data_IF_532873541368
#
_entry.id   IF_532873541368
#
_cell.length_a   1.000
_cell.length_b   1.000
_cell.length_c   1.000
_cell.angle_alpha   90.00
_cell.angle_beta   90.00
_cell.angle_gamma   90.00
#
_symmetry.space_group_name_H-M   'P 1'
#
loop_
_entity.id
_entity.type
_entity.pdbx_description
1 polymer ?
#
# COMPACT_ATOMS: atom_id res chain seq x y z
N UNK A 1 -22.60 -3.36 -17.48
CA UNK A 1 -22.56 -3.38 -19.20
C UNK A 1 -21.39 -2.08 -19.64
N UNK A 2 -20.59 -2.13 -18.70
CA UNK A 2 -19.48 -0.96 -19.30
C UNK A 2 -18.04 -1.20 -20.02
N UNK A 3 -17.99 -2.91 -20.26
CA UNK A 3 -16.63 -3.24 -20.37
C UNK A 3 -16.59 -3.46 -22.15
N UNK A 4 -17.42 -3.30 -22.92
CA UNK A 4 -18.13 -3.54 -24.08
C UNK A 4 -17.57 -2.26 -24.95
N UNK A 5 -16.91 -0.96 -24.74
CA UNK A 5 -16.32 -0.05 -25.70
C UNK A 5 -15.00 0.44 -25.05
N UNK A 6 -14.15 0.16 -24.06
CA UNK A 6 -12.53 -0.15 -23.85
C UNK A 6 -12.06 -0.71 -24.69
N UNK A 7 -10.99 0.42 -25.29
CA UNK A 7 -9.93 -0.58 -26.10
C UNK A 7 -9.00 -2.03 -25.42
N UNK A 8 -8.66 -2.99 -26.23
CA UNK A 8 -8.34 -3.92 -25.30
C UNK A 8 -7.18 -3.46 -24.60
N UNK A 9 -6.02 -2.81 -24.70
CA UNK A 9 -4.98 -1.91 -24.11
C UNK A 9 -4.86 -1.77 -23.06
N UNK A 10 -6.30 -1.19 -22.75
CA UNK A 10 -7.13 -0.13 -21.62
C UNK A 10 -7.49 -1.24 -20.68
N UNK A 11 -8.49 -1.78 -21.31
CA UNK A 11 -9.11 -2.90 -20.48
C UNK A 11 -7.83 -3.78 -19.95
N UNK A 12 -6.52 -4.04 -20.79
CA UNK A 12 -5.60 -4.60 -20.04
C UNK A 12 -5.00 -4.26 -18.89
N UNK A 13 -4.89 -2.92 -19.12
CA UNK A 13 -4.38 -2.06 -18.23
C UNK A 13 -5.21 -1.79 -16.82
N UNK A 14 -6.59 -1.65 -17.00
CA UNK A 14 -7.75 -1.65 -16.26
C UNK A 14 -7.81 -3.20 -15.21
N UNK A 15 -7.04 -4.49 -15.87
CA UNK A 15 -7.67 -5.56 -15.36
C UNK A 15 -6.29 -6.05 -15.04
N UNK A 16 -5.05 -5.15 -14.46
CA UNK A 16 -3.69 -5.37 -13.77
C UNK A 16 -4.30 -4.25 -12.65
N UNK A 17 -5.35 -3.64 -12.49
CA UNK A 17 -5.51 -2.87 -11.46
C UNK A 17 -5.46 -3.73 -10.40
N UNK A 18 -5.22 -3.31 -9.63
CA UNK A 18 -4.54 -4.29 -8.12
C UNK A 18 -6.15 -5.08 -7.21
N UNK A 19 -6.07 -6.45 -7.76
CA UNK A 19 -7.19 -7.36 -7.17
C UNK A 19 -8.08 -6.71 -6.24
N UNK A 20 -6.90 -6.28 -5.10
CA UNK A 20 -7.36 -6.29 -3.93
C UNK A 20 -8.34 -4.84 -3.63
N UNK A 21 -7.69 -3.42 -4.69
CA UNK A 21 -8.62 -2.47 -4.85
C UNK A 21 -9.51 -2.60 -5.45
N UNK A 22 -9.42 -3.62 -6.88
CA UNK A 22 -10.56 -3.58 -8.09
C UNK A 22 -11.54 -4.48 -7.75
N UNK A 23 -10.82 -6.04 -6.99
CA UNK A 23 -11.94 -6.93 -6.24
C UNK A 23 -12.88 -6.43 -4.87
N UNK A 24 -12.35 -4.98 -4.56
CA UNK A 24 -12.87 -4.75 -3.41
C UNK A 24 -14.69 -4.05 -4.07
N UNK A 25 -14.96 -5.09 -4.26
CA UNK A 25 -16.60 -5.15 -4.29
C UNK A 25 -17.16 -5.12 -2.51
N UNK A 26 -16.31 -4.93 -1.82
CA UNK A 26 -16.61 -4.54 -0.40
C UNK A 26 -15.85 -3.73 0.48
N UNK A 27 -17.04 -2.87 0.40
CA UNK A 27 -16.65 -1.33 1.18
C UNK A 27 -15.48 -1.49 2.19
N UNK A 28 -15.08 -0.46 1.61
CA UNK A 28 -14.06 0.56 2.26
C UNK A 28 -14.98 1.19 2.99
N UNK A 29 -15.00 1.78 4.40
CA UNK A 29 -15.77 2.06 4.98
C UNK A 29 -15.39 3.81 5.20
N UNK A 30 -16.09 4.25 4.44
CA UNK A 30 -16.57 5.98 4.46
C UNK A 30 -16.83 6.28 6.37
N UNK A 31 -16.59 6.97 6.92
CA UNK A 31 -17.48 7.46 7.81
C UNK A 31 -18.80 7.64 7.86
N UNK A 32 -19.44 8.08 6.24
CA UNK A 32 -20.87 7.60 6.08
C UNK A 32 -21.06 6.60 4.91
N UNK A 33 -21.68 6.28 5.40
CA UNK A 33 -22.09 5.10 3.85
C UNK A 33 -22.38 5.60 2.64
N UNK A 34 -21.21 4.88 1.59
CA UNK A 34 -21.31 5.27 0.41
C UNK A 34 -20.43 4.48 -0.79
N UNK A 35 -20.89 2.97 -1.16
CA UNK A 35 -20.14 2.41 -1.89
C UNK A 35 -20.17 3.20 -3.36
N UNK A 36 -19.01 3.94 -3.23
CA UNK A 36 -17.92 4.42 -4.01
C UNK A 36 -16.85 3.14 -4.85
N UNK A 37 -16.69 2.49 -6.29
CA UNK A 37 -15.66 2.11 -6.40
C UNK A 37 -14.53 3.24 -6.33
N UNK A 38 -13.32 2.35 -5.78
CA UNK A 38 -12.04 3.03 -5.92
C UNK A 38 -10.87 2.47 -6.72
N UNK A 39 -10.22 2.87 -7.68
CA UNK A 39 -9.16 2.47 -8.73
C UNK A 39 -7.86 3.18 -8.59
N UNK A 40 -7.33 2.44 -8.05
CA UNK A 40 -5.64 2.47 -7.94
C UNK A 40 -5.08 2.38 -9.23
N UNK A 41 -4.05 3.23 -9.56
CA UNK A 41 -3.23 2.98 -11.15
C UNK A 41 -2.04 3.58 -10.71
N UNK A 42 -1.66 2.42 -10.37
CA UNK A 42 0.06 2.62 -9.78
C UNK A 42 1.06 2.63 -11.49
N UNK A 43 2.36 3.30 -11.55
CA UNK A 43 3.63 3.11 -11.83
C UNK A 43 3.41 2.64 -13.62
N UNK A 44 2.20 2.28 -14.34
CA UNK A 44 1.98 2.09 -15.68
C UNK A 44 2.22 3.19 -16.35
N UNK A 45 1.85 4.47 -16.08
CA UNK A 45 1.63 5.65 -16.67
C UNK A 45 2.85 6.42 -17.34
N UNK A 46 4.10 6.34 -16.54
CA UNK A 46 5.57 6.51 -17.12
C UNK A 46 5.75 6.01 -18.67
N UNK A 47 5.43 4.60 -18.93
CA UNK A 47 5.19 4.31 -20.31
C UNK A 47 4.45 4.55 -20.81
N UNK A 48 3.40 5.52 -20.53
CA UNK A 48 1.79 5.29 -21.28
C UNK A 48 2.05 6.29 -22.46
N UNK A 49 1.43 5.76 -23.04
CA UNK A 49 1.25 6.39 -24.75
C UNK A 49 -0.11 7.38 -24.26
N UNK A 50 -0.19 9.22 -25.00
CA UNK A 50 -1.06 9.93 -24.79
C UNK A 50 -2.79 9.35 -25.34
N UNK A 51 -2.57 7.62 -25.58
CA UNK A 51 -3.89 7.31 -25.78
C UNK A 51 -4.44 6.51 -24.07
N UNK A 52 -3.70 6.36 -23.89
CA UNK A 52 -3.90 5.62 -22.02
C UNK A 52 -4.09 6.73 -21.45
N UNK A 53 -3.82 7.65 -21.24
CA UNK A 53 -4.19 9.05 -20.48
C UNK A 53 -5.57 10.06 -21.05
N UNK A 54 -5.76 10.01 -22.17
CA UNK A 54 -6.82 10.32 -22.71
C UNK A 54 -8.03 9.23 -22.42
N UNK A 55 -7.70 8.12 -22.51
CA UNK A 55 -9.00 7.31 -21.72
C UNK A 55 -9.31 7.74 -20.32
N UNK A 56 -8.32 7.19 -19.22
CA UNK A 56 -8.40 7.71 -17.92
C UNK A 56 -9.00 8.86 -17.58
N UNK A 57 -9.10 9.64 -18.43
CA UNK A 57 -9.82 11.45 -18.46
C UNK A 57 -11.06 10.97 -18.55
N UNK A 58 -11.42 10.13 -19.84
CA UNK A 58 -12.61 10.22 -20.33
C UNK A 58 -13.24 9.22 -19.55
N UNK A 59 -12.88 7.96 -18.96
CA UNK A 59 -13.27 6.93 -17.73
C UNK A 59 -14.00 7.59 -16.47
N UNK A 60 -13.12 8.94 -15.94
CA UNK A 60 -12.76 9.54 -15.11
C UNK A 60 -14.04 9.81 -15.11
N UNK A 61 -14.24 10.77 -16.09
CA UNK A 61 -15.27 12.17 -16.25
C UNK A 61 -16.54 11.55 -16.78
N UNK A 62 -16.55 10.44 -17.17
CA UNK A 62 -17.97 9.88 -17.18
C UNK A 62 -18.60 8.38 -16.29
N UNK A 63 -17.59 8.43 -14.93
CA UNK A 63 -18.01 8.14 -13.52
C UNK A 63 -17.63 8.61 -12.35
N UNK A 64 -18.38 9.65 -12.25
CA UNK A 64 -19.13 10.69 -11.09
C UNK A 64 -18.68 9.50 -10.17
N UNK A 65 -19.51 8.74 -9.74
CA UNK A 65 -19.49 7.84 -8.75
C UNK A 65 -18.44 6.57 -8.32
N UNK A 66 -17.30 6.66 -8.96
CA UNK A 66 -15.69 6.08 -8.84
C UNK A 66 -14.82 7.74 -8.61
N UNK A 67 -13.80 6.80 -7.50
CA UNK A 67 -13.11 7.67 -7.37
C UNK A 67 -11.85 6.97 -8.39
N UNK A 68 -10.42 7.75 -8.64
CA UNK A 68 -9.67 7.28 -9.55
C UNK A 68 -8.30 7.68 -8.59
N UNK A 69 -7.43 6.95 -7.86
CA UNK A 69 -6.18 7.16 -7.57
C UNK A 69 -5.21 7.16 -8.67
N UNK A 70 -4.39 8.24 -8.68
CA UNK A 70 -3.11 8.04 -9.44
C UNK A 70 -2.00 7.93 -8.62
N UNK A 71 -1.82 7.05 -8.19
CA UNK A 71 0.02 6.57 -7.56
C UNK A 71 0.94 6.59 -8.39
N UNK A 72 2.17 7.30 -8.07
CA UNK A 72 2.87 7.34 -8.66
C UNK A 72 4.47 7.49 -8.16
N UNK A 73 5.52 6.80 -8.82
CA UNK A 73 7.15 7.29 -8.63
C UNK A 73 7.40 8.40 -9.10
N UNK A 74 7.01 9.18 -9.60
CA UNK A 74 6.91 10.43 -10.18
C UNK A 74 5.74 11.51 -10.30
N UNK A 75 5.07 12.09 -9.01
CA UNK A 75 3.84 12.65 -9.13
C UNK A 75 3.57 13.93 -9.51
N UNK A 76 4.88 14.33 -9.95
CA UNK A 76 4.80 15.87 -10.67
C UNK A 76 4.38 15.41 -12.56
N UNK A 77 5.34 14.47 -13.02
CA UNK A 77 5.21 13.93 -14.41
C UNK A 77 3.79 13.31 -13.99
N UNK A 78 3.26 12.62 -13.33
CA UNK A 78 1.73 11.95 -13.28
C UNK A 78 0.61 12.99 -13.64
N UNK A 79 1.18 14.40 -12.11
CA UNK A 79 0.17 15.75 -12.62
C UNK A 79 0.07 16.38 -13.74
N UNK A 80 1.52 16.75 -14.58
CA UNK A 80 1.61 17.64 -15.41
C UNK A 80 1.03 16.67 -16.38
N UNK A 81 1.13 15.65 -16.62
CA UNK A 81 0.47 14.75 -17.92
C UNK A 81 -0.86 14.86 -17.51
N UNK A 82 -1.66 14.61 -16.69
CA UNK A 82 -3.05 14.41 -16.25
C UNK A 82 -3.53 15.71 -16.80
N UNK A 83 -3.07 16.74 -16.14
CA UNK A 83 -3.99 18.39 -16.47
C UNK A 83 -3.76 19.10 -17.98
N UNK A 84 -2.40 18.40 -18.42
CA UNK A 84 -2.38 18.22 -20.27
C UNK A 84 -3.83 17.55 -20.92
N UNK A 85 -3.57 16.41 -20.43
CA UNK A 85 -5.33 15.66 -20.88
C UNK A 85 -6.50 16.27 -20.77
N UNK A 86 -6.66 16.46 -18.97
CA UNK A 86 -7.69 17.22 -18.69
C UNK A 86 -8.01 18.27 -19.24
N UNK A 87 -7.46 19.40 -19.75
CA UNK A 87 -6.98 20.16 -20.29
C UNK A 87 -8.30 21.23 -19.13
N UNK A 88 -9.15 21.97 -19.42
CA UNK A 88 -10.12 22.75 -18.57
C UNK A 88 -11.02 22.11 -17.74
N UNK A 89 -11.06 20.40 -17.65
CA UNK A 89 -11.94 19.76 -17.28
C UNK A 89 -11.40 19.72 -15.60
N UNK A 90 -12.66 19.86 -14.52
CA UNK A 90 -12.21 20.17 -12.85
C UNK A 90 -12.60 18.55 -12.75
N UNK A 91 -11.85 17.65 -12.78
CA UNK A 91 -12.35 16.14 -12.44
C UNK A 91 -11.78 16.09 -10.96
N UNK A 92 -13.35 16.05 -9.64
CA UNK A 92 -13.24 16.14 -8.91
C UNK A 92 -12.91 14.79 -8.08
N UNK A 93 -13.44 13.62 -8.74
CA UNK A 93 -12.99 12.46 -8.14
C UNK A 93 -11.59 11.33 -8.73
N UNK A 94 -10.46 12.22 -9.57
CA UNK A 94 -9.37 11.72 -9.49
C UNK A 94 -8.70 12.79 -8.13
N UNK A 95 -7.80 11.56 -7.51
CA UNK A 95 -6.92 11.84 -6.08
C UNK A 95 -5.32 11.45 -6.88
N UNK A 96 -4.64 12.49 -6.78
CA UNK A 96 -3.04 11.95 -6.90
C UNK A 96 -2.33 11.52 -5.60
N UNK A 97 -1.07 10.61 -5.71
CA UNK A 97 -0.64 10.06 -4.95
C UNK A 97 1.07 10.12 -5.05
N UNK A 98 1.99 9.76 -4.13
CA UNK A 98 3.23 8.62 -4.48
C UNK A 98 3.25 7.64 -4.06
N UNK A 99 4.02 6.46 -4.68
CA UNK A 99 4.74 5.71 -3.88
C UNK A 99 6.22 5.80 -3.68
N UNK A 100 5.86 5.28 -2.34
CA UNK A 100 7.02 5.86 -1.26
C UNK A 100 7.12 4.33 -0.78
N UNK A 101 8.65 3.80 -0.67
CA UNK A 101 9.10 2.66 -0.69
C UNK A 101 9.95 2.46 0.97
N UNK A 102 10.55 3.71 0.96
CA UNK A 102 11.50 4.02 1.56
C UNK A 102 11.81 5.32 1.80
N UNK A 103 12.21 6.39 3.31
CA UNK A 103 12.18 6.89 3.60
C UNK A 103 12.93 8.32 2.55
N UNK A 104 14.05 7.76 2.08
CA UNK A 104 14.30 8.83 0.50
C UNK A 104 13.16 9.08 0.09
N UNK A 105 12.87 7.73 -0.51
CA UNK A 105 11.30 8.01 -1.60
C UNK A 105 10.01 9.34 -1.53
N UNK A 106 9.98 9.13 0.44
CA UNK A 106 9.07 9.76 1.09
C UNK A 106 9.39 11.23 1.04
N UNK A 107 10.49 11.25 1.48
CA UNK A 107 11.19 12.87 1.83
C UNK A 107 11.30 13.84 0.48
N UNK A 108 11.59 12.86 -0.76
CA UNK A 108 11.43 13.24 -2.39
C UNK A 108 10.25 13.76 -3.02
N UNK A 109 9.09 12.84 -2.15
CA UNK A 109 7.96 12.81 -3.44
C UNK A 109 6.85 13.15 -2.40
N UNK A 110 6.74 13.53 -1.45
CA UNK A 110 5.52 14.13 -0.51
C UNK A 110 5.75 15.70 -0.37
N UNK A 111 6.84 16.20 -0.67
CA UNK A 111 6.14 17.65 -1.24
C UNK A 111 5.76 18.18 -2.34
N UNK A 112 6.26 16.54 -3.38
CA UNK A 112 5.45 17.19 -4.56
C UNK A 112 3.76 16.97 -5.15
N UNK A 113 3.54 16.21 -3.47
CA UNK A 113 1.90 16.35 -3.58
C UNK A 113 1.44 17.71 -2.90
N UNK A 114 1.71 18.65 -2.59
CA UNK A 114 1.27 19.94 -2.09
C UNK A 114 0.49 20.71 -3.23
N UNK A 115 1.34 20.45 -4.46
CA UNK A 115 0.71 21.16 -5.65
C UNK A 115 -0.61 20.25 -6.59
N UNK A 116 -0.34 19.25 -6.03
CA UNK A 116 -1.36 18.15 -6.65
C UNK A 116 -2.84 18.28 -6.43
N UNK A 117 -3.23 19.06 -5.36
CA UNK A 117 -4.66 19.04 -4.90
C UNK A 117 -4.64 18.99 -2.57
N UNK A 118 -5.72 19.13 -2.71
CA UNK A 118 -6.10 19.80 -1.08
C UNK A 118 -6.20 17.97 -0.88
N UNK A 119 -6.83 16.79 -1.43
CA UNK A 119 -6.90 15.87 -1.11
C UNK A 119 -5.48 14.66 -1.96
N UNK A 120 -4.70 13.96 -1.08
CA UNK A 120 -3.50 13.42 -1.99
C UNK A 120 -3.35 12.03 -0.92
N UNK A 121 -2.71 11.07 -1.26
CA UNK A 121 -2.44 9.98 -0.83
C UNK A 121 -1.09 9.64 -0.97
N UNK A 122 -0.44 8.89 -0.19
CA UNK A 122 0.48 8.19 0.06
C UNK A 122 0.49 6.21 -0.50
N UNK A 123 1.31 5.96 -1.40
CA UNK A 123 1.50 4.51 -1.27
C UNK A 123 2.50 4.18 -0.82
N UNK A 124 2.54 3.29 0.54
CA UNK A 124 3.77 2.44 0.87
C UNK A 124 3.85 1.22 0.71
N UNK A 125 4.41 1.15 -0.50
CA UNK A 125 4.22 -0.26 -1.21
C UNK A 125 5.35 -0.44 -2.28
N UNK A 126 6.45 -1.33 -2.16
CA UNK A 126 6.98 -2.32 -1.32
C UNK A 126 7.96 -1.02 -0.25
N UNK A 127 7.02 -1.68 1.01
CA UNK A 127 8.39 -1.45 2.31
C UNK A 127 9.52 -2.25 2.19
N UNK A 128 9.96 -0.98 2.08
CA UNK A 128 11.63 -1.57 2.44
C UNK A 128 12.65 -1.23 3.49
N UNK A 129 11.55 -0.71 4.46
CA UNK A 129 12.16 0.02 5.67
C UNK A 129 10.92 0.81 6.51
N UNK A 130 11.70 1.15 8.00
CA UNK A 130 10.87 2.06 8.73
C UNK A 130 10.40 3.56 8.16
N UNK A 131 9.32 3.77 7.82
CA UNK A 131 9.21 5.24 7.11
C UNK A 131 8.73 6.31 7.80
N UNK A 132 8.94 7.73 7.97
CA UNK A 132 8.21 8.65 8.28
C UNK A 132 7.73 9.56 7.55
N UNK A 133 6.33 9.54 7.43
CA UNK A 133 5.66 10.43 6.44
C UNK A 133 5.42 11.64 6.85
N UNK A 134 6.20 12.61 8.13
CA UNK A 134 5.42 13.71 8.40
C UNK A 134 4.57 14.14 7.84
N UNK A 135 3.09 13.64 8.16
CA UNK A 135 2.17 13.84 8.16
C UNK A 135 1.76 15.48 8.77
N UNK A 136 1.98 15.68 9.57
CA UNK A 136 2.10 16.94 10.19
C UNK A 136 2.51 18.32 9.17
N UNK A 137 3.60 17.75 8.63
CA UNK A 137 4.20 19.07 7.38
C UNK A 137 3.78 18.75 6.19
N UNK A 138 2.70 17.40 6.00
CA UNK A 138 2.18 17.41 4.56
C UNK A 138 0.32 17.43 4.88
N UNK A 139 -0.29 18.64 4.95
CA UNK A 139 -1.47 18.83 4.96
C UNK A 139 -2.53 18.24 3.79
N UNK A 140 -1.78 17.73 2.53
CA UNK A 140 -2.75 17.53 1.42
C UNK A 140 -2.70 15.64 1.77
N UNK A 141 -1.72 15.08 2.10
CA UNK A 141 -2.30 13.86 2.42
C UNK A 141 -2.97 13.36 3.23
N UNK A 142 -3.96 12.80 2.90
CA UNK A 142 -5.29 12.65 3.82
C UNK A 142 -5.27 10.62 3.53
N UNK A 143 -4.81 10.12 2.96
CA UNK A 143 -4.63 8.55 2.93
C UNK A 143 -3.60 7.86 2.68
N UNK A 144 -3.04 7.21 3.89
CA UNK A 144 -2.04 6.15 3.40
C UNK A 144 -2.59 5.11 3.22
N UNK A 145 -1.68 4.40 1.72
CA UNK A 145 -2.02 2.67 1.52
C UNK A 145 -1.17 2.25 2.07
N UNK A 146 -0.99 0.62 2.74
CA UNK A 146 0.17 0.12 3.05
C UNK A 146 -0.30 -1.33 2.25
N UNK A 147 0.54 -1.76 1.61
CA UNK A 147 1.01 -3.15 1.06
C UNK A 147 2.49 -3.73 1.07
N UNK A 148 2.21 -5.16 1.72
CA UNK A 148 2.66 -6.14 1.19
C UNK A 148 3.32 -6.22 -0.63
N UNK A 149 4.43 -6.52 -1.02
CA UNK A 149 4.81 -6.53 -2.42
C UNK A 149 3.82 -7.51 -3.43
N UNK A 150 3.64 -6.51 -4.46
CA UNK A 150 1.76 -7.65 -5.22
C UNK A 150 2.61 -8.97 -5.37
N UNK A 151 3.59 -9.44 -5.74
CA UNK A 151 4.23 -10.90 -5.96
C UNK A 151 4.32 -11.70 -5.45
N UNK A 152 4.34 -12.86 -5.74
CA UNK A 152 4.50 -14.28 -5.28
C UNK A 152 5.70 -13.96 -4.14
N UNK A 153 6.88 -13.50 -4.91
CA UNK A 153 8.19 -13.16 -4.83
C UNK A 153 8.82 -12.15 -4.13
N UNK A 154 7.73 -11.55 -3.89
CA UNK A 154 7.98 -10.08 -3.20
C UNK A 154 8.64 -10.73 -1.49
N UNK A 155 9.55 -9.29 -0.94
CA UNK A 155 10.49 -9.72 0.20
C UNK A 155 9.23 -9.08 1.50
N UNK A 156 9.15 -9.91 2.41
CA UNK A 156 8.78 -10.07 3.41
C UNK A 156 8.73 -8.53 4.45
N UNK A 157 7.31 -7.74 4.20
CA UNK A 157 7.53 -6.54 5.56
C UNK A 157 7.68 -6.67 6.84
N UNK A 158 8.27 -6.01 7.73
CA UNK A 158 7.81 -6.00 8.91
C UNK A 158 6.99 -5.43 9.23
N UNK A 159 6.40 -5.99 10.44
CA UNK A 159 5.16 -6.10 10.84
C UNK A 159 5.02 -4.25 11.55
N UNK A 160 5.69 -4.19 12.17
CA UNK A 160 6.14 -2.87 12.82
C UNK A 160 6.30 -1.86 12.30
N UNK A 161 6.85 -1.71 10.75
CA UNK A 161 6.98 -0.97 9.43
C UNK A 161 5.38 -0.63 9.48
N UNK A 162 4.45 -1.47 9.13
CA UNK A 162 3.24 -1.19 8.93
C UNK A 162 2.19 -0.52 10.13
N UNK A 163 2.90 -1.14 11.63
CA UNK A 163 2.18 -0.34 12.63
C UNK A 163 2.51 0.73 13.17
N UNK A 164 3.65 0.92 12.33
CA UNK A 164 4.45 2.74 12.82
C UNK A 164 3.58 3.71 12.17
N UNK A 165 3.23 3.22 10.66
CA UNK A 165 2.73 4.07 9.56
C UNK A 165 1.32 4.12 10.13
N UNK A 166 0.36 3.01 10.69
CA UNK A 166 -0.65 3.37 10.97
C UNK A 166 -0.78 3.97 12.31
N UNK A 167 0.04 4.10 12.73
CA UNK A 167 -0.10 5.16 14.11
C UNK A 167 0.37 6.53 13.17
N UNK A 168 0.94 7.10 12.74
CA UNK A 168 1.14 7.99 12.38
C UNK A 168 0.35 8.44 11.52
N UNK A 169 -0.86 7.69 10.93
CA UNK A 169 -1.81 8.34 10.68
C UNK A 169 -3.04 8.47 11.55
N UNK A 170 -3.18 7.47 12.61
CA UNK A 170 -4.29 7.73 13.87
C UNK A 170 -3.76 9.30 14.64
N UNK A 171 -2.10 9.60 14.46
CA UNK A 171 -2.29 10.74 15.19
C UNK A 171 -2.74 11.67 14.89
N UNK A 172 -2.32 11.46 12.85
CA UNK A 172 -2.55 13.14 12.52
C UNK A 172 -4.39 12.89 11.80
N UNK A 173 -4.89 12.23 12.48
CA UNK A 173 -6.62 11.90 11.53
C UNK A 173 -6.32 11.84 10.12
N UNK A 174 -5.35 11.19 9.77
CA UNK A 174 -5.14 10.53 7.92
C UNK A 174 -5.99 9.21 8.29
N UNK A 175 -6.41 8.76 7.02
CA UNK A 175 -6.92 7.54 6.55
C UNK A 175 -5.58 6.38 6.46
N UNK A 176 -6.04 5.40 7.19
CA UNK A 176 -5.29 4.43 7.16
C UNK A 176 -6.11 3.34 6.19
N UNK A 177 -5.31 2.66 5.03
CA UNK A 177 -5.96 1.27 4.40
C UNK A 177 -4.55 0.38 4.66
N UNK A 178 -4.87 -1.15 5.29
CA UNK A 178 -3.97 -1.97 4.62
C UNK A 178 -4.14 -2.66 3.90
N UNK A 179 -3.58 -3.04 2.59
CA UNK A 179 -4.21 -3.80 1.30
C UNK A 179 -3.50 -5.54 2.14
N UNK A 180 -2.79 -5.34 3.03
CA UNK A 180 -2.52 -6.75 3.06
C UNK A 180 -0.92 -7.05 3.12
N UNK A 181 -0.36 -7.93 3.34
CA UNK A 181 0.80 -8.97 3.84
C UNK A 181 1.66 -9.26 2.33
N UNK A 182 1.22 -9.05 1.10
CA UNK A 182 2.00 -9.46 -0.30
C UNK A 182 1.54 -11.24 -0.11
N UNK A 183 3.01 -12.09 0.02
CA UNK A 183 3.13 -13.55 -0.19
C UNK A 183 2.98 -13.93 1.64
N UNK A 184 3.18 -12.51 2.28
CA UNK A 184 3.88 -12.90 3.65
C UNK A 184 2.66 -13.12 4.73
N UNK A 185 2.84 -13.46 6.04
CA UNK A 185 1.93 -13.41 6.96
C UNK A 185 2.88 -13.78 8.52
N UNK A 186 3.12 -13.24 9.82
CA UNK A 186 3.31 -12.83 10.76
C UNK A 186 3.65 -14.45 11.38
N UNK A 187 4.00 -15.11 11.76
CA UNK A 187 4.23 -15.83 12.17
C UNK A 187 4.07 -15.83 13.79
N UNK A 188 2.70 -16.24 13.99
CA UNK A 188 1.80 -15.87 15.38
C UNK A 188 1.65 -17.15 15.72
N UNK A 189 2.26 -17.51 17.59
CA UNK A 189 0.54 -18.43 17.60
C UNK A 189 -0.61 -17.71 18.16
N UNK A 190 -1.64 -18.40 17.97
CA UNK A 190 -3.17 -18.01 18.11
C UNK A 190 -3.54 -18.71 19.59
N UNK A 191 -3.53 -18.13 20.32
CA UNK A 191 -4.19 -18.91 21.88
C UNK A 191 -5.16 -18.46 22.32
N UNK A 192 -5.66 -18.52 22.95
CA UNK A 192 -7.05 -17.97 23.85
C UNK A 192 -6.70 -17.02 24.98
N UNK A 193 -5.60 -16.54 24.68
CA UNK A 193 -5.53 -15.19 25.17
C UNK A 193 -4.89 -14.45 24.72
N UNK A 194 -4.23 -14.21 23.36
CA UNK A 194 -3.35 -13.73 22.40
C UNK A 194 -2.57 -14.28 21.16
N UNK A 195 -2.53 -13.16 20.49
CA UNK A 195 -1.65 -13.74 19.75
C UNK A 195 0.03 -13.87 20.42
N UNK A 196 0.67 -14.53 20.59
CA UNK A 196 1.85 -15.13 21.02
C UNK A 196 2.66 -15.00 19.43
N UNK A 197 3.89 -13.87 19.29
CA UNK A 197 5.11 -14.19 18.01
C UNK A 197 5.53 -15.21 18.64
N UNK A 198 5.64 -16.63 18.03
CA UNK A 198 6.33 -17.30 17.60
C UNK A 198 7.74 -16.96 18.03
N UNK A 199 9.03 -17.58 19.40
CA UNK A 199 9.96 -17.75 19.21
C UNK A 199 10.72 -18.28 17.89
N UNK A 200 11.65 -17.65 17.68
CA UNK A 200 12.50 -18.00 16.44
C UNK A 200 12.69 -20.14 16.80
N UNK A 201 12.02 -21.09 15.68
CA UNK A 201 12.53 -22.03 15.74
C UNK A 201 13.99 -22.18 15.20
N UNK A 202 15.09 -23.01 16.14
CA UNK A 202 16.91 -23.46 15.63
C UNK A 202 16.89 -23.84 14.05
N UNK A 203 15.82 -24.27 13.65
CA UNK A 203 15.44 -25.23 12.07
C UNK A 203 14.51 -24.43 11.52
N UNK A 204 14.50 -23.31 10.96
CA UNK A 204 13.54 -22.84 9.95
C UNK A 204 12.73 -24.01 8.71
N UNK A 205 11.38 -24.24 9.07
CA UNK A 205 11.26 -25.27 7.65
C UNK A 205 11.32 -24.28 6.63
N UNK A 206 11.03 -24.94 5.43
CA UNK A 206 10.65 -24.33 4.17
C UNK A 206 9.92 -23.28 3.84
N UNK A 207 9.70 -22.23 3.49
CA UNK A 207 8.70 -20.64 3.68
C UNK A 207 9.35 -19.82 5.23
N UNK A 208 9.99 -20.07 5.85
CA UNK A 208 10.52 -19.35 7.17
C UNK A 208 11.29 -18.49 6.95
N UNK A 209 11.43 -16.92 7.39
CA UNK A 209 12.20 -16.27 7.37
C UNK A 209 12.57 -15.04 8.49
N UNK A 210 12.86 -14.94 9.07
CA UNK A 210 13.31 -13.68 10.00
C UNK A 210 13.82 -12.44 9.35
N UNK A 211 13.09 -11.39 9.99
CA UNK A 211 13.35 -10.07 9.61
C UNK A 211 13.39 -9.15 10.89
N UNK A 212 14.71 -8.57 10.88
CA UNK A 212 15.55 -7.34 11.68
C UNK A 212 13.97 -5.96 11.11
N UNK A 213 14.04 -5.26 12.01
CA UNK A 213 13.05 -3.68 11.98
C UNK A 213 13.90 -2.63 11.27
N UNK A 214 15.47 -3.11 10.87
CA UNK A 214 16.27 -2.38 9.64
C UNK A 214 16.77 -2.80 8.97
N UNK A 215 15.70 -4.14 8.02
CA UNK A 215 15.45 -4.71 6.80
C UNK A 215 16.53 -5.57 6.42
N UNK A 216 17.18 -6.01 7.28
CA UNK A 216 18.24 -7.23 7.69
C UNK A 216 17.25 -8.39 7.53
N UNK A 217 17.10 -9.90 6.69
CA UNK A 217 16.77 -10.40 6.75
C UNK A 217 17.87 -11.78 6.97
N UNK A 218 16.98 -12.97 7.64
CA UNK A 218 17.43 -14.34 7.97
C UNK A 218 17.84 -15.37 7.73
N UNK A 219 17.91 -16.08 6.57
CA UNK A 219 17.16 -17.32 5.62
C UNK A 219 17.97 -18.15 6.51
N UNK A 220 18.98 -18.49 7.19
CA UNK A 220 19.61 -19.76 8.02
C UNK A 220 20.85 -19.06 8.86
N UNK A 221 20.77 -20.68 9.71
CA UNK A 221 21.66 -20.68 11.09
C UNK A 221 23.09 -19.90 11.03
N UNK A 222 23.18 -19.87 9.98
CA UNK A 222 25.16 -19.34 9.63
C UNK A 222 24.78 -18.00 9.77
N UNK A 223 24.09 -17.02 9.68
CA UNK A 223 23.42 -15.95 9.76
C UNK A 223 24.41 -15.42 11.07
N UNK A 224 25.70 -14.22 10.52
CA UNK A 224 26.35 -13.66 11.60
C UNK A 224 25.54 -12.84 12.65
N UNK A 225 24.64 -12.03 11.92
CA UNK A 225 23.85 -11.56 13.29
C UNK A 225 22.89 -12.05 14.28
N UNK A 226 23.39 -13.12 13.89
CA UNK A 226 22.68 -14.87 15.11
C UNK A 226 20.75 -14.10 15.48
N UNK A 227 19.98 -14.21 14.75
CA UNK A 227 18.57 -13.71 15.66
C UNK A 227 18.27 -14.63 16.14
N UNK A 228 19.09 -16.24 16.69
CA UNK A 228 18.11 -17.26 17.16
C UNK A 228 18.90 -16.99 18.57
N UNK A 229 19.79 -16.32 19.09
CA UNK A 229 20.12 -16.42 20.05
C UNK A 229 20.98 -17.60 20.71
N UNK A 230 22.27 -17.89 21.66
CA UNK A 230 22.51 -18.90 21.57
C UNK A 230 21.74 -19.91 22.61
N UNK A 231 20.68 -19.35 22.69
CA UNK A 231 19.60 -20.27 23.72
C UNK A 231 18.40 -20.55 23.83
N UNK A 232 18.08 -19.98 22.32
CA UNK A 232 16.41 -19.66 21.93
C UNK A 232 15.13 -18.91 22.66
N UNK A 233 16.17 -17.43 23.53
CA UNK A 233 15.37 -17.16 24.17
C UNK A 233 15.60 -15.50 23.53
N UNK A 234 14.24 -15.23 23.38
CA UNK A 234 13.89 -13.82 23.27
C UNK A 234 14.28 -12.76 21.56
N UNK A 235 12.69 -12.44 20.90
CA UNK A 235 13.04 -11.44 20.03
C UNK A 235 13.67 -10.54 20.72
N UNK A 236 15.14 -10.15 21.12
CA UNK A 236 16.12 -9.27 21.43
C UNK A 236 16.60 -8.41 19.89
N UNK A 237 16.59 -7.14 19.90
CA UNK A 237 17.35 -6.58 18.42
C UNK A 237 16.40 -5.98 17.50
N UNK A 238 14.67 -6.24 17.66
CA UNK A 238 13.95 -5.95 16.99
C UNK A 238 13.60 -7.20 15.44
N UNK A 239 13.64 -8.39 15.77
CA UNK A 239 13.97 -9.62 15.18
C UNK A 239 12.13 -9.78 15.22
N UNK A 240 11.64 -10.42 14.18
CA UNK A 240 10.37 -10.92 13.94
C UNK A 240 10.20 -12.02 13.15
N UNK A 241 9.29 -12.86 13.11
CA UNK A 241 9.18 -14.31 12.05
C UNK A 241 7.78 -14.24 10.83
N UNK A 242 8.40 -14.11 9.92
CA UNK A 242 7.51 -13.93 8.82
C UNK A 242 7.27 -15.73 8.02
N UNK A 243 5.71 -16.10 7.95
CA UNK A 243 6.07 -17.47 6.72
C UNK A 243 5.39 -16.75 5.51
N UNK A 244 6.09 -17.72 4.67
CA UNK A 244 5.11 -17.52 3.18
C UNK A 244 4.03 -18.16 3.04
N UNK A 245 3.26 -17.46 2.72
CA UNK A 245 1.74 -18.16 2.52
C UNK A 245 0.95 -18.04 1.70
N UNK A 246 1.62 -17.11 0.61
CA UNK A 246 1.34 -16.93 -0.34
C UNK A 246 -0.02 -15.62 -0.70
N UNK A 247 -0.16 -15.08 -1.46
CA UNK A 247 -1.18 -13.75 -1.58
C UNK A 247 -2.33 -14.32 -1.26
N UNK A 248 -2.69 -15.34 -1.45
CA UNK A 248 -4.23 -15.53 -0.86
C UNK A 248 -4.65 -15.74 0.20
N UNK A 249 -3.29 -16.43 1.32
CA UNK A 249 -3.81 -16.79 2.44
C UNK A 249 -3.00 -16.19 3.41
N UNK A 250 -1.93 -14.90 3.35
CA UNK A 250 -1.62 -14.02 4.12
C UNK A 250 -2.68 -13.03 4.32
N UNK A 251 -3.35 -12.62 3.55
CA UNK A 251 -4.89 -12.10 3.85
C UNK A 251 -4.31 -10.57 4.81
N UNK A 252 -5.27 -9.47 5.23
CA UNK A 252 -4.97 -8.40 5.25
C UNK A 252 -5.54 -7.83 6.76
N UNK A 253 -5.05 -8.97 7.63
CA UNK A 253 -5.87 -9.01 8.90
C UNK A 253 -4.12 -7.76 9.72
N UNK A 254 -4.14 -7.38 10.05
CA UNK A 254 -3.46 -6.44 11.30
C UNK A 254 -3.52 -6.43 12.56
N UNK A 255 -3.03 -7.01 13.66
CA UNK A 255 -3.94 -6.73 15.11
C UNK A 255 -5.32 -6.82 15.10
N UNK A 256 -6.03 -8.29 14.30
CA UNK A 256 -6.92 -8.62 14.05
C UNK A 256 -8.50 -8.14 14.02
N UNK A 257 -8.25 -7.06 13.06
CA UNK A 257 -8.87 -6.44 12.60
C UNK A 257 -8.37 -6.01 11.27
N UNK A 258 -9.09 -5.42 10.45
CA UNK A 258 -9.03 -5.13 9.00
C UNK A 258 -9.01 -3.37 8.87
N UNK A 259 -8.25 -2.85 8.43
CA UNK A 259 -7.85 -1.30 8.61
C UNK A 259 -8.12 -0.71 6.80
N UNK A 260 -9.55 -0.46 6.36
CA UNK A 260 -10.23 -0.08 5.35
C UNK A 260 -10.70 1.28 5.20
N UNK A 261 -9.99 2.51 5.97
CA UNK A 261 -10.25 3.88 6.12
C UNK A 261 -9.93 4.31 4.51
N UNK A 262 -10.70 5.04 4.14
CA UNK A 262 -10.78 6.03 3.16
C UNK A 262 -11.14 7.37 3.61
N UNK A 263 -10.48 8.75 3.25
CA UNK A 263 -10.97 9.73 3.65
C UNK A 263 -12.11 10.50 3.02
N UNK A 264 -12.54 11.08 3.64
CA UNK A 264 -14.60 12.37 2.87
C UNK A 264 -13.59 13.28 2.27
N UNK A 265 -13.79 13.33 1.32
CA UNK A 265 -13.83 14.46 0.60
C UNK A 265 -15.66 14.72 -0.26
N UNK A 266 -15.75 16.44 0.17
CA UNK A 266 -16.86 16.56 -0.74
C UNK A 266 -16.94 16.22 -2.07
N UNK A 267 -17.37 15.44 -3.01
CA UNK A 267 -17.53 15.23 -4.31
C UNK A 267 -18.42 16.08 -5.27
#
# INVERSE_FOLDING_TARGET
MFAATMPPDILHALTRWNPSLCASRRSVRSPRDSTGMVFLVEDIMRESTATAWRAVVDVADNTLNATFLLGSSDPSVSKSLFDEYSGDKKLTNVLHGATVTDQHSADELLPLLEDAGDVTFAVASPLEGLIDLHLDTHPTVKWVIVAGGPDIDSVPVHPLWVRALRNQCVLNDVSFFFEGWGAWKENVLEDDGGETLLSVPRNPEHGLTALNVDGRTALNMENPSDPFGKNGSSVQGGWTMMRHVGVIASGRVLDRRTWDEAPFWDT
#
